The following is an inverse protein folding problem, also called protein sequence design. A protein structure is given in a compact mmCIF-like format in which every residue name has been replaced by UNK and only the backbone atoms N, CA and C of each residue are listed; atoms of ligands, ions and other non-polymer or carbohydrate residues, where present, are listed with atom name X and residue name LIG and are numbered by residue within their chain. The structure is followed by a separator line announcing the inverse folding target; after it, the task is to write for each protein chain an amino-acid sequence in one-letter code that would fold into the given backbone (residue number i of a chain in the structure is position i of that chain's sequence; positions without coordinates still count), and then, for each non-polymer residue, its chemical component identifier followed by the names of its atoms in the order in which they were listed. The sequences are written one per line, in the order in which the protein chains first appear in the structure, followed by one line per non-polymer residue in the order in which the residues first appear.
data_IF_923831623795
#
_entry.id   IF_923831623795
#
_cell.length_a   1.000
_cell.length_b   1.000
_cell.length_c   1.000
_cell.angle_alpha   90.00
_cell.angle_beta   90.00
_cell.angle_gamma   90.00
#
_symmetry.space_group_name_H-M   'P 1'
#
loop_
_entity.id
_entity.type
_entity.pdbx_description
1 polymer ?
#
# COMPACT_ATOMS: atom_id res chain seq x y z
N UNK A 1 -49.55 9.88 -66.00
CA UNK A 1 -49.76 9.81 -65.00
C UNK A 1 -49.17 8.47 -64.50
N UNK A 2 -48.72 8.66 -63.39
CA UNK A 2 -47.73 7.42 -63.15
C UNK A 2 -48.81 7.01 -61.44
N UNK A 3 -49.09 5.82 -61.56
CA UNK A 3 -49.79 5.44 -60.25
C UNK A 3 -49.48 5.62 -58.96
N UNK A 4 -49.97 5.88 -57.88
CA UNK A 4 -49.59 5.98 -56.64
C UNK A 4 -49.91 5.30 -55.95
N UNK A 5 -50.44 4.07 -56.59
CA UNK A 5 -50.62 2.46 -55.75
C UNK A 5 -49.53 1.86 -55.48
N UNK A 6 -48.26 1.86 -56.29
CA UNK A 6 -46.74 0.80 -56.30
C UNK A 6 -45.72 0.94 -54.49
N UNK A 7 -45.61 2.73 -54.57
CA UNK A 7 -45.02 2.98 -53.24
C UNK A 7 -45.36 2.85 -51.70
N UNK A 8 -46.80 3.14 -51.97
CA UNK A 8 -47.76 2.68 -50.81
C UNK A 8 -47.77 0.80 -49.71
N UNK A 9 -47.41 -0.25 -51.33
CA UNK A 9 -47.08 -1.76 -50.69
C UNK A 9 -45.65 -1.56 -50.47
N UNK A 10 -45.16 -0.90 -50.90
CA UNK A 10 -43.68 -1.04 -50.51
C UNK A 10 -43.69 -0.94 -49.17
N UNK A 11 -43.54 0.52 -48.96
CA UNK A 11 -43.49 1.19 -47.62
C UNK A 11 -44.27 -0.06 -46.51
N UNK A 12 -45.63 -0.95 -46.66
CA UNK A 12 -46.17 -1.64 -45.80
C UNK A 12 -45.49 -2.83 -45.50
N UNK A 13 -44.70 -3.27 -46.67
CA UNK A 13 -43.67 -4.45 -46.62
C UNK A 13 -42.47 -4.96 -45.60
N UNK A 14 -41.95 -3.32 -45.68
CA UNK A 14 -40.99 -3.39 -44.98
C UNK A 14 -40.61 -2.80 -43.26
N UNK A 15 -41.83 -1.55 -43.20
CA UNK A 15 -41.52 -1.17 -42.24
C UNK A 15 -42.58 -2.09 -41.09
N UNK A 16 -43.10 -3.01 -41.37
CA UNK A 16 -43.99 -3.62 -40.70
C UNK A 16 -42.36 -4.76 -39.68
N UNK A 17 -42.15 -5.29 -40.49
CA UNK A 17 -41.25 -6.29 -39.58
C UNK A 17 -39.91 -5.68 -39.29
N UNK A 18 -39.93 -4.26 -39.75
CA UNK A 18 -38.43 -3.45 -39.02
C UNK A 18 -39.13 -3.04 -37.68
N UNK A 19 -40.33 -2.79 -37.51
CA UNK A 19 -41.11 -2.44 -36.15
C UNK A 19 -40.97 -3.88 -35.10
N UNK A 20 -41.69 -4.37 -35.70
CA UNK A 20 -41.42 -5.73 -35.25
C UNK A 20 -39.87 -6.29 -34.52
N UNK A 21 -38.81 -6.46 -35.61
CA UNK A 21 -37.88 -6.75 -34.85
C UNK A 21 -37.31 -5.21 -34.39
N UNK A 22 -37.30 -4.38 -33.77
CA UNK A 22 -36.98 -3.54 -32.74
C UNK A 22 -37.82 -3.38 -31.29
N UNK A 23 -39.45 -3.75 -31.77
CA UNK A 23 -39.93 -4.19 -30.51
C UNK A 23 -39.36 -5.64 -29.99
N UNK A 24 -39.35 -6.63 -31.06
CA UNK A 24 -38.56 -8.06 -30.19
C UNK A 24 -37.43 -7.67 -29.55
N UNK A 25 -36.36 -6.68 -29.79
CA UNK A 25 -35.35 -6.64 -29.78
C UNK A 25 -35.26 -5.43 -27.93
N UNK A 26 -36.33 -4.71 -28.22
CA UNK A 26 -36.89 -3.87 -27.13
C UNK A 26 -37.34 -4.78 -25.98
N UNK A 27 -37.91 -5.95 -25.93
CA UNK A 27 -37.95 -7.04 -25.12
C UNK A 27 -37.32 -7.86 -24.73
N UNK A 28 -36.17 -7.72 -25.95
CA UNK A 28 -35.12 -8.96 -25.46
C UNK A 28 -34.48 -7.95 -24.60
N UNK A 29 -34.08 -6.35 -24.63
CA UNK A 29 -33.10 -5.87 -23.58
C UNK A 29 -33.94 -5.89 -22.89
N UNK A 30 -35.06 -5.98 -22.56
CA UNK A 30 -35.71 -5.34 -21.23
C UNK A 30 -36.21 -6.76 -20.23
N UNK A 31 -36.13 -7.45 -20.71
CA UNK A 31 -35.69 -9.07 -20.40
C UNK A 31 -34.69 -9.63 -20.32
N UNK A 32 -33.63 -9.08 -20.87
CA UNK A 32 -32.59 -9.62 -20.46
C UNK A 32 -31.36 -9.02 -19.62
N UNK A 33 -32.40 -7.38 -18.79
CA UNK A 33 -31.94 -6.39 -17.89
C UNK A 33 -31.98 -7.58 -16.45
N UNK A 34 -31.45 -8.27 -16.60
CA UNK A 34 -30.25 -9.30 -15.47
C UNK A 34 -29.91 -8.24 -14.24
N UNK A 35 -30.84 -8.72 -13.26
CA UNK A 35 -30.40 -7.72 -12.32
C UNK A 35 -29.08 -8.17 -11.53
N UNK A 36 -28.35 -7.70 -11.69
CA UNK A 36 -26.96 -7.89 -11.49
C UNK A 36 -27.35 -8.33 -10.01
N UNK A 37 -27.00 -9.43 -9.60
CA UNK A 37 -27.01 -9.86 -8.21
C UNK A 37 -26.39 -8.78 -6.84
N UNK A 38 -27.34 -8.38 -6.48
CA UNK A 38 -26.84 -7.22 -5.35
C UNK A 38 -25.37 -7.79 -4.79
N UNK A 39 -24.31 -6.83 -4.89
CA UNK A 39 -23.30 -7.57 -4.44
C UNK A 39 -23.18 -7.58 -2.87
N UNK A 40 -23.76 -8.55 -2.39
CA UNK A 40 -23.51 -8.51 -0.70
C UNK A 40 -22.06 -8.16 -0.17
N UNK A 41 -22.21 -6.66 0.59
CA UNK A 41 -20.61 -6.50 0.94
C UNK A 41 -20.27 -8.08 1.97
N UNK A 42 -19.25 -8.24 1.57
CA UNK A 42 -18.75 -9.19 2.64
C UNK A 42 -19.08 -8.97 4.79
N UNK A 43 -19.37 -9.37 5.41
CA UNK A 43 -19.30 -9.41 6.63
C UNK A 43 -17.79 -9.35 7.41
N UNK A 44 -17.82 -7.93 7.72
CA UNK A 44 -16.35 -7.70 8.25
C UNK A 44 -16.29 -8.38 9.62
N UNK A 45 -15.32 -9.54 9.97
CA UNK A 45 -14.91 -10.82 10.95
C UNK A 45 -14.56 -9.78 11.98
N UNK A 46 -13.72 -8.61 11.74
CA UNK A 46 -13.34 -7.55 13.09
C UNK A 46 -13.83 -6.47 13.01
N UNK A 47 -15.57 -6.22 13.14
CA UNK A 47 -16.21 -4.62 13.12
C UNK A 47 -15.35 -3.89 13.90
N UNK A 48 -14.94 -4.59 15.20
CA UNK A 48 -14.20 -3.46 16.46
C UNK A 48 -12.52 -2.69 16.35
N UNK A 49 -12.28 -3.35 15.17
CA UNK A 49 -10.93 -2.98 14.53
C UNK A 49 -11.04 -1.36 13.43
N UNK A 50 -10.44 -0.96 13.90
CA UNK A 50 -9.92 0.28 13.21
C UNK A 50 -8.73 -0.28 11.94
N UNK A 51 -9.08 -0.13 10.73
CA UNK A 51 -8.27 0.11 9.76
C UNK A 51 -7.97 0.90 8.40
N UNK A 52 -6.56 1.27 8.54
CA UNK A 52 -6.26 2.03 7.07
C UNK A 52 -5.61 1.60 6.80
N UNK A 53 -5.59 1.93 4.86
CA UNK A 53 -5.19 1.78 3.56
C UNK A 53 -3.71 2.49 3.49
N UNK A 54 -3.02 2.95 3.47
CA UNK A 54 -2.03 4.03 3.33
C UNK A 54 -0.90 3.51 1.46
N UNK A 55 -2.13 4.19 0.59
CA UNK A 55 -1.39 4.01 -0.45
C UNK A 55 -0.47 5.03 -1.03
N UNK A 56 1.02 4.99 -1.33
CA UNK A 56 1.82 6.00 -2.20
C UNK A 56 0.92 5.24 -4.05
N UNK A 57 0.95 6.78 -4.18
CA UNK A 57 0.92 6.56 -5.87
C UNK A 57 1.41 8.02 -6.42
N UNK A 58 1.43 7.58 -7.61
CA UNK A 58 1.75 9.11 -8.77
C UNK A 58 0.25 9.79 -9.35
N UNK A 59 0.11 10.56 -10.12
CA UNK A 59 -0.42 10.73 -11.16
C UNK A 59 -0.69 10.07 -12.29
N UNK A 60 0.05 8.96 -12.75
CA UNK A 60 0.37 7.86 -13.72
C UNK A 60 -0.13 6.35 -13.09
N UNK A 61 -0.07 6.21 -11.82
CA UNK A 61 -0.69 5.23 -11.03
C UNK A 61 -1.73 4.28 -11.93
N UNK A 62 -1.90 3.34 -12.30
CA UNK A 62 -2.82 2.63 -12.55
C UNK A 62 -3.93 1.96 -11.01
N UNK A 63 -4.84 2.72 -10.39
CA UNK A 63 -5.70 2.43 -8.91
C UNK A 63 -6.85 1.52 -9.19
N UNK A 64 -7.08 1.05 -11.24
CA UNK A 64 -8.56 0.51 -10.95
C UNK A 64 -8.66 -0.75 -10.24
N UNK A 65 -8.04 -1.32 -9.94
CA UNK A 65 -8.02 -2.65 -9.09
C UNK A 65 -8.49 -2.55 -7.41
N UNK A 66 -8.02 -1.00 -7.02
CA UNK A 66 -8.27 -0.55 -5.88
C UNK A 66 -9.97 -1.02 -5.34
N UNK A 67 -10.77 0.16 -6.35
CA UNK A 67 -12.02 0.15 -5.94
C UNK A 67 -13.05 -1.24 -5.01
N UNK A 68 -13.04 -2.35 -5.89
CA UNK A 68 -13.30 -3.54 -5.77
C UNK A 68 -12.89 -4.46 -4.89
N UNK A 69 -11.23 -3.93 -4.56
CA UNK A 69 -10.68 -4.42 -3.47
C UNK A 69 -10.84 -3.95 -1.98
N UNK A 70 -11.20 -2.73 -1.85
CA UNK A 70 -11.64 -2.20 -1.19
C UNK A 70 -12.89 -2.31 -0.60
N UNK A 71 -14.20 -2.64 -1.62
CA UNK A 71 -15.41 -3.54 -1.41
C UNK A 71 -15.44 -4.59 -0.66
N UNK A 72 -13.94 -5.93 -0.82
CA UNK A 72 -13.76 -6.65 -0.28
C UNK A 72 -13.20 -6.84 1.25
N UNK A 73 -12.49 -6.18 1.45
CA UNK A 73 -11.49 -5.93 2.55
C UNK A 73 -11.67 -4.84 3.63
N UNK A 74 -12.62 -4.08 3.48
CA UNK A 74 -13.00 -3.16 5.13
C UNK A 74 -11.93 -2.21 5.93
N UNK A 75 -10.60 -1.93 4.38
CA UNK A 75 -9.85 -1.00 4.74
C UNK A 75 -10.61 0.36 4.45
N UNK A 76 -10.09 1.03 5.43
CA UNK A 76 -10.31 2.87 4.88
C UNK A 76 -9.18 3.64 4.12
N UNK A 77 -9.24 3.43 3.00
CA UNK A 77 -8.17 4.29 1.76
C UNK A 77 -7.48 5.61 2.59
N UNK A 78 -6.29 5.71 2.05
CA UNK A 78 -6.12 7.00 2.45
C UNK A 78 -4.65 6.90 0.96
N UNK A 79 -5.07 7.66 -0.17
CA UNK A 79 -4.57 7.93 -0.94
C UNK A 79 -3.74 8.89 -1.67
N UNK A 80 -1.94 8.76 -1.46
CA UNK A 80 -1.97 9.93 -1.89
C UNK A 80 -1.03 10.26 -3.12
N UNK A 81 -1.01 11.53 -3.78
CA UNK A 81 -0.08 11.65 -5.01
C UNK A 81 0.50 12.44 -4.51
N UNK A 82 1.82 11.43 -5.11
CA UNK A 82 3.30 12.36 -4.49
C UNK A 82 3.78 13.63 -5.79
N UNK A 83 3.62 13.37 -6.87
CA UNK A 83 3.69 14.32 -8.12
C UNK A 83 2.66 15.72 -8.48
N UNK A 84 1.64 15.45 -7.30
CA UNK A 84 0.59 16.52 -7.60
C UNK A 84 -0.12 17.40 -6.49
N UNK A 85 -0.11 18.51 -6.53
CA UNK A 85 0.30 19.54 -5.46
C UNK A 85 -1.37 19.58 -4.76
N UNK A 86 -2.36 19.49 -6.02
CA UNK A 86 -3.55 19.64 -5.85
C UNK A 86 -4.44 18.18 -6.26
N UNK A 87 -3.68 17.41 -5.24
CA UNK A 87 -4.37 15.95 -4.74
C UNK A 87 -5.23 15.96 -3.88
N UNK A 88 -5.70 15.16 -3.19
CA UNK A 88 -6.92 15.29 -1.98
C UNK A 88 -5.81 15.19 -0.92
N UNK A 89 -4.88 14.44 -0.80
CA UNK A 89 -3.88 13.93 -0.20
C UNK A 89 -2.29 13.77 -0.82
N UNK A 90 -2.04 15.57 -0.66
CA UNK A 90 -0.57 15.39 -1.13
C UNK A 90 0.72 15.36 -0.45
N UNK A 91 1.78 15.41 -0.82
CA UNK A 91 2.92 15.36 0.20
C UNK A 91 3.94 17.05 0.13
N UNK A 92 4.78 17.15 1.03
CA UNK A 92 4.96 18.02 1.20
C UNK A 92 5.92 18.27 0.04
N UNK A 93 6.87 16.96 -0.59
CA UNK A 93 7.64 17.14 -1.39
C UNK A 93 7.59 16.04 -2.30
N UNK A 94 7.90 15.91 -3.64
CA UNK A 94 8.38 14.57 -4.19
C UNK A 94 9.76 14.01 -4.18
N UNK A 95 9.73 12.93 -2.81
CA UNK A 95 11.14 12.28 -2.87
C UNK A 95 11.17 11.72 -1.52
N UNK A 96 12.10 10.44 -1.95
CA UNK A 96 12.01 9.82 -0.91
C UNK A 96 10.83 8.43 -0.89
N UNK A 97 10.32 8.23 -2.44
CA UNK A 97 9.44 7.62 -2.78
C UNK A 97 8.05 7.49 -1.70
N UNK A 98 7.86 5.92 -1.42
CA UNK A 98 6.52 5.50 -0.43
C UNK A 98 7.22 6.22 0.53
N UNK A 99 8.68 6.43 0.91
CA UNK A 99 8.32 7.36 2.69
C UNK A 99 8.07 8.47 2.70
N UNK A 100 7.96 9.11 1.84
CA UNK A 100 7.53 10.93 2.01
C UNK A 100 6.10 10.69 2.77
N UNK A 101 5.18 9.49 1.78
CA UNK A 101 3.58 9.21 2.11
C UNK A 101 3.67 8.61 3.22
N UNK A 102 4.38 7.61 3.73
CA UNK A 102 4.21 6.91 5.34
C UNK A 102 4.67 8.02 6.00
N UNK A 103 5.50 8.67 5.93
CA UNK A 103 5.78 9.76 7.37
C UNK A 103 4.93 11.09 7.53
N UNK A 104 4.39 11.27 6.49
CA UNK A 104 3.40 12.20 6.16
C UNK A 104 1.47 11.69 6.68
N UNK A 105 1.66 10.57 6.41
CA UNK A 105 0.62 9.94 7.26
C UNK A 105 0.43 9.76 8.79
N UNK A 106 1.43 8.86 9.05
CA UNK A 106 1.87 9.08 10.46
C UNK A 106 2.05 10.38 11.43
N UNK A 107 2.63 11.41 10.73
CA UNK A 107 2.95 12.72 11.47
C UNK A 107 1.00 13.28 11.48
N UNK A 108 0.19 13.05 10.59
CA UNK A 108 -0.99 13.69 10.15
C UNK A 108 -1.79 13.11 10.98
N UNK A 109 -1.79 11.75 11.72
CA UNK A 109 -2.51 11.11 12.25
C UNK A 109 -2.40 10.51 13.36
N UNK A 110 -1.10 10.87 13.87
CA UNK A 110 -0.33 10.50 15.00
C UNK A 110 -1.19 10.53 16.28
N UNK A 111 -1.97 11.13 16.48
CA UNK A 111 -2.43 10.85 17.92
C UNK A 111 -3.81 10.47 17.89
N UNK A 112 -4.34 9.55 16.61
CA UNK A 112 -5.42 9.22 15.95
C UNK A 112 -5.29 8.07 15.08
N UNK A 113 -3.94 7.65 15.27
CA UNK A 113 -3.53 6.13 14.50
C UNK A 113 -4.68 4.91 14.85
N UNK A 114 -5.20 4.50 13.40
CA UNK A 114 -6.29 2.94 14.03
C UNK A 114 -5.50 2.21 14.49
N UNK A 115 -6.01 1.13 14.67
CA UNK A 115 -5.07 -0.81 15.56
C UNK A 115 -4.41 -1.10 14.27
N UNK A 116 -4.83 -0.77 12.81
CA UNK A 116 -4.03 -1.61 12.02
C UNK A 116 -3.70 -0.65 10.96
N UNK A 117 -2.77 -0.51 10.55
CA UNK A 117 -2.38 0.38 9.43
C UNK A 117 -1.58 -0.43 8.26
N UNK A 118 -2.05 -0.44 7.06
CA UNK A 118 -1.55 -1.29 5.83
C UNK A 118 -0.82 -0.46 5.23
N UNK A 119 0.86 -0.01 4.96
CA UNK A 119 1.07 1.02 3.96
C UNK A 119 1.39 -0.16 2.70
N UNK A 120 1.56 0.03 1.85
CA UNK A 120 1.36 -0.29 0.76
C UNK A 120 1.66 0.76 -0.99
N UNK A 121 2.23 0.11 -1.75
CA UNK A 121 2.62 1.10 -3.34
C UNK A 121 1.16 0.37 -4.48
N UNK A 122 1.40 1.28 -5.32
CA UNK A 122 0.13 1.45 -6.09
C UNK A 122 -0.17 0.33 -6.82
N UNK A 123 0.91 -0.55 -7.24
CA UNK A 123 0.65 -1.62 -7.95
C UNK A 123 -0.83 -3.10 -8.04
N UNK A 124 -0.89 -3.38 -8.44
CA UNK A 124 -2.33 -4.37 -8.33
C UNK A 124 -1.25 -5.84 -8.18
N UNK A 125 -0.31 -5.64 -8.88
CA UNK A 125 0.98 -6.47 -8.46
C UNK A 125 2.28 -5.93 -9.14
N UNK A 126 3.30 -6.34 -7.86
CA UNK A 126 4.61 -6.11 -8.56
C UNK A 126 5.68 -7.34 -8.34
N UNK A 127 7.00 -7.48 -8.95
CA UNK A 127 7.52 -8.37 -9.14
C UNK A 127 8.03 -9.12 -7.87
N UNK A 128 7.95 -8.13 -6.75
CA UNK A 128 8.36 -8.65 -5.07
C UNK A 128 7.21 -9.45 -4.25
N UNK A 129 5.83 -9.17 -4.90
CA UNK A 129 4.78 -9.66 -4.71
C UNK A 129 4.23 -11.48 -4.63
N UNK A 130 4.12 -11.78 -3.41
CA UNK A 130 3.50 -13.46 -3.62
C UNK A 130 2.46 -13.56 -4.15
N UNK A 131 1.41 -12.77 -3.45
CA UNK A 131 -0.36 -12.59 -3.82
C UNK A 131 -0.01 -10.58 -4.47
N UNK A 132 -1.76 -10.81 -5.60
CA UNK A 132 -1.94 -9.79 -5.54
C UNK A 132 -2.47 -8.56 -4.48
N UNK A 133 -2.21 -7.62 -4.57
CA UNK A 133 -2.85 -6.43 -3.64
C UNK A 133 -3.47 -6.47 -2.96
N UNK A 134 -4.86 -6.97 -4.37
CA UNK A 134 -6.47 -6.93 -4.26
C UNK A 134 -6.43 -8.84 -3.09
N UNK A 135 -5.36 -9.26 -3.02
CA UNK A 135 -5.58 -10.77 -2.55
C UNK A 135 -5.62 -10.29 -0.90
N UNK A 136 -4.02 -9.53 -1.09
CA UNK A 136 -3.42 -9.41 0.32
C UNK A 136 -4.29 -8.28 1.26
N UNK A 137 -4.76 -7.22 0.77
CA UNK A 137 -6.03 -6.11 1.37
C UNK A 137 -7.11 -7.72 1.68
N UNK A 138 -7.55 -8.19 1.14
CA UNK A 138 -8.44 -9.08 1.51
C UNK A 138 -7.75 -10.63 2.55
N UNK A 139 -7.22 -10.88 2.81
CA UNK A 139 -6.29 -12.04 3.33
C UNK A 139 -5.54 -11.42 4.43
N UNK A 140 -4.91 -10.19 4.43
CA UNK A 140 -3.97 -10.33 5.52
C UNK A 140 -5.09 -10.37 7.00
N UNK A 141 -4.37 -11.08 7.88
CA UNK A 141 -4.96 -11.28 9.32
C UNK A 141 -4.05 -9.81 10.56
N UNK A 142 -5.58 -9.04 10.14
CA UNK A 142 -5.25 -7.99 11.51
C UNK A 142 -4.95 -8.90 13.02
N UNK A 143 -5.18 -9.97 13.53
CA UNK A 143 -4.70 -10.02 14.39
C UNK A 143 -3.79 -10.33 14.83
N UNK A 144 -3.26 -11.00 13.44
CA UNK A 144 -1.66 -11.36 13.63
C UNK A 144 -0.90 -9.94 13.84
N UNK A 145 -1.46 -8.75 13.41
CA UNK A 145 -0.39 -7.21 12.90
C UNK A 145 -0.25 -7.18 14.22
N UNK A 146 -1.59 -7.45 15.34
CA UNK A 146 -1.96 -6.84 16.40
C UNK A 146 -0.98 -7.26 17.50
N UNK A 147 -0.97 -8.83 17.19
CA UNK A 147 -0.09 -9.72 18.13
C UNK A 147 1.80 -9.30 17.84
N UNK A 148 2.18 -9.01 16.87
CA UNK A 148 3.49 -9.00 16.24
C UNK A 148 3.70 -7.85 15.91
N UNK A 149 2.69 -6.40 16.28
CA UNK A 149 3.18 -4.92 15.93
C UNK A 149 3.72 -4.70 14.27
N UNK A 150 4.61 -5.55 13.82
CA UNK A 150 4.57 -5.33 12.19
C UNK A 150 4.77 -6.51 11.70
N UNK A 151 4.18 -6.62 10.40
CA UNK A 151 4.25 -7.60 9.71
C UNK A 151 4.77 -6.91 8.14
N UNK A 152 5.51 -8.09 7.48
CA UNK A 152 5.94 -7.64 5.76
C UNK A 152 5.20 -8.85 5.27
N UNK A 153 3.85 -8.80 3.87
CA UNK A 153 3.04 -9.43 3.34
C UNK A 153 4.29 -10.11 2.30
N UNK A 154 5.39 -9.92 2.39
CA UNK A 154 6.69 -10.90 1.59
C UNK A 154 7.47 -11.83 2.42
N UNK A 155 6.54 -12.69 2.18
CA UNK A 155 7.13 -14.00 2.34
C UNK A 155 8.64 -14.72 1.69
N UNK A 156 9.33 -15.50 2.14
CA UNK A 156 10.76 -15.58 1.91
C UNK A 156 11.38 -16.89 2.00
N UNK A 157 11.49 -17.72 1.64
CA UNK A 157 13.08 -18.62 2.00
C UNK A 157 14.20 -17.83 2.65
N UNK A 158 13.98 -17.54 3.68
CA UNK A 158 15.15 -16.88 4.59
C UNK A 158 15.07 -14.80 4.36
N UNK A 159 16.73 -14.56 4.14
CA UNK A 159 16.56 -13.08 4.61
C UNK A 159 16.77 -12.15 3.47
N UNK A 160 15.88 -11.31 2.74
CA UNK A 160 16.21 -10.24 1.79
C UNK A 160 17.40 -8.85 2.81
N UNK A 161 18.16 -7.86 1.81
CA UNK A 161 18.37 -6.68 2.09
C UNK A 161 19.68 -6.97 3.42
N UNK A 162 20.08 -7.84 3.61
CA UNK A 162 20.68 -7.89 4.43
C UNK A 162 22.27 -7.32 4.49
N UNK A 163 22.12 -6.33 5.20
CA UNK A 163 23.36 -5.38 5.06
C UNK A 163 24.21 -5.80 6.64
N UNK A 164 25.54 -5.54 6.76
CA UNK A 164 26.53 -5.25 7.56
C UNK A 164 26.67 -3.66 8.07
N UNK A 165 26.52 -3.47 8.92
CA UNK A 165 26.24 -2.14 9.68
C UNK A 165 28.17 -2.10 9.91
N UNK A 166 29.24 -1.11 9.63
CA UNK A 166 30.39 -0.59 10.05
C UNK A 166 30.34 -0.20 11.62
N UNK A 167 29.16 0.69 11.88
CA UNK A 167 29.19 1.38 12.51
C UNK A 167 29.74 2.87 12.57
N UNK A 168 29.93 2.93 11.29
CA UNK A 168 30.89 4.14 11.09
C UNK A 168 29.79 4.99 10.76
N UNK A 169 29.36 6.33 11.11
CA UNK A 169 28.44 7.79 10.59
C UNK A 169 29.32 8.51 10.13
N UNK A 170 28.62 9.61 9.35
CA UNK A 170 28.67 10.86 9.17
C UNK A 170 27.53 11.96 9.41
N UNK A 171 27.91 13.09 9.47
CA UNK A 171 27.17 14.08 9.07
C UNK A 171 25.92 13.76 8.04
N UNK A 172 24.93 14.19 8.60
CA UNK A 172 23.40 14.00 8.03
C UNK A 172 23.54 14.80 6.56
N UNK A 173 23.96 15.60 6.69
CA UNK A 173 24.37 16.90 5.55
C UNK A 173 25.32 15.85 4.00
N UNK A 174 26.32 15.57 4.55
CA UNK A 174 27.31 14.89 4.11
C UNK A 174 27.16 13.40 3.25
N UNK A 175 25.60 12.93 3.52
CA UNK A 175 25.51 11.40 3.34
C UNK A 175 25.45 10.91 1.33
N UNK A 176 25.88 11.99 0.89
CA UNK A 176 25.85 12.10 -0.79
C UNK A 176 27.56 11.34 -1.14
N UNK A 177 27.30 10.07 -1.75
CA UNK A 177 28.49 9.32 -2.15
C UNK A 177 29.00 8.47 -0.72
N UNK A 178 28.53 8.96 0.47
CA UNK A 178 28.84 7.79 1.45
C UNK A 178 28.15 6.37 1.31
N UNK A 179 28.90 5.08 1.53
CA UNK A 179 28.26 3.52 1.67
C UNK A 179 27.17 3.90 2.19
N UNK A 180 26.49 3.17 1.42
CA UNK A 180 24.89 2.62 1.94
C UNK A 180 24.77 2.75 3.19
N UNK A 181 25.92 1.56 4.14
CA UNK A 181 25.76 0.96 5.70
C UNK A 181 26.21 2.54 6.40
N UNK A 182 26.82 3.03 6.06
CA UNK A 182 27.14 4.76 6.75
C UNK A 182 25.99 5.34 6.51
N UNK A 183 25.51 5.48 5.29
CA UNK A 183 23.54 6.47 5.44
C UNK A 183 22.69 5.66 6.42
N UNK A 184 22.80 4.32 6.39
CA UNK A 184 22.44 3.73 7.12
C UNK A 184 22.13 3.97 8.57
N UNK A 185 23.77 3.74 9.24
CA UNK A 185 24.07 3.93 9.91
C UNK A 185 23.72 5.80 10.89
N UNK A 186 24.33 6.84 9.97
CA UNK A 186 23.76 8.08 10.50
C UNK A 186 22.86 8.55 10.94
N UNK A 187 21.49 8.08 9.73
CA UNK A 187 20.34 8.20 10.19
C UNK A 187 19.39 7.37 11.35
N UNK A 188 20.06 6.32 11.60
CA UNK A 188 19.85 5.89 12.94
C UNK A 188 20.17 5.92 13.76
N UNK A 189 21.72 6.79 13.85
CA UNK A 189 22.09 6.96 14.90
C UNK A 189 21.95 8.20 15.39
N UNK A 190 21.15 9.11 14.30
CA UNK A 190 20.10 10.66 14.84
C UNK A 190 19.43 10.53 15.13
N UNK A 191 18.30 9.40 15.03
CA UNK A 191 17.12 9.70 15.21
C UNK A 191 16.40 8.27 16.04
N UNK A 192 17.27 7.25 16.28
CA UNK A 192 17.08 6.19 17.13
C UNK A 192 17.05 6.22 18.73
N UNK A 193 18.04 7.23 18.80
CA UNK A 193 18.55 7.40 20.20
C UNK A 193 18.20 8.19 20.55
N UNK A 194 16.60 8.59 21.12
CA UNK A 194 16.19 9.19 22.23
C UNK A 194 17.40 9.64 23.21
N UNK A 195 18.03 8.64 23.71
CA UNK A 195 18.67 8.80 25.33
C UNK A 195 20.61 8.52 25.00
N UNK A 196 20.78 8.89 23.83
CA UNK A 196 22.27 8.40 23.78
C UNK A 196 23.22 6.52 23.81
N UNK A 197 22.30 6.08 24.58
CA UNK A 197 22.51 4.36 25.28
C UNK A 197 22.51 3.63 24.40
N UNK A 198 21.77 3.24 23.22
CA UNK A 198 21.54 2.59 22.36
C UNK A 198 22.86 2.13 21.28
N UNK A 199 23.21 0.73 20.95
CA UNK A 199 24.29 0.67 20.20
C UNK A 199 23.69 0.09 19.22
N UNK A 200 24.04 0.63 17.85
CA UNK A 200 24.04 0.45 16.04
C UNK A 200 23.93 -1.47 16.27
N UNK A 201 23.14 -2.12 15.67
CA UNK A 201 23.01 -3.47 15.29
C UNK A 201 23.92 -3.56 14.58
N UNK A 202 24.86 -4.62 14.37
CA UNK A 202 26.14 -4.73 13.58
C UNK A 202 25.46 -4.91 12.36
N UNK A 203 24.36 -5.97 11.98
CA UNK A 203 23.75 -6.27 10.90
C UNK A 203 22.50 -5.91 11.49
N UNK A 204 21.80 -5.70 9.85
CA UNK A 204 19.96 -5.71 9.90
C UNK A 204 20.17 -6.34 8.35
N UNK A 205 18.56 -6.75 8.60
CA UNK A 205 18.24 -7.45 7.12
C UNK A 205 15.81 -7.95 7.97
N UNK A 206 15.57 -7.81 6.25
CA UNK A 206 14.26 -7.87 6.57
C UNK A 206 13.76 -7.82 4.97
N UNK A 207 12.58 -9.02 4.67
CA UNK A 207 11.86 -8.63 3.32
C UNK A 207 12.10 -7.33 2.82
N UNK A 208 12.70 -7.11 1.79
CA UNK A 208 12.57 -5.94 0.78
C UNK A 208 11.14 -4.97 0.97
N UNK A 209 11.48 -4.07 0.62
CA UNK A 209 10.66 -3.27 -0.33
C UNK A 209 9.41 -2.49 0.78
N UNK A 210 8.72 -1.74 0.42
CA UNK A 210 8.27 -0.33 1.52
C UNK A 210 6.91 -0.95 1.61
N UNK A 211 6.50 -2.19 1.89
CA UNK A 211 5.06 -3.05 2.00
C UNK A 211 5.01 -3.68 3.11
N UNK A 212 4.42 -3.13 4.10
CA UNK A 212 3.90 -3.55 5.78
C UNK A 212 2.58 -3.68 6.33
N UNK A 213 2.50 -3.86 6.87
CA UNK A 213 1.35 -3.76 7.94
C UNK A 213 1.41 -3.39 9.50
N UNK A 214 1.26 -2.75 10.44
CA UNK A 214 2.02 -2.66 11.46
C UNK A 214 0.60 -1.65 12.27
N UNK A 215 0.81 -2.14 13.54
CA UNK A 215 -0.03 -1.41 14.95
C UNK A 215 0.28 -0.05 15.04
N UNK A 216 -1.04 0.44 15.10
CA UNK A 216 -1.06 2.25 16.08
C UNK A 216 0.06 1.70 16.89
N UNK A 217 0.31 0.97 18.20
CA UNK A 217 0.99 0.93 18.70
C UNK A 217 2.61 0.48 18.80
N UNK A 218 2.94 -0.06 17.48
CA UNK A 218 4.38 -0.07 17.22
C UNK A 218 4.71 1.36 16.57
N UNK A 219 4.03 2.50 15.74
CA UNK A 219 4.08 3.43 15.66
C UNK A 219 4.53 4.38 16.88
N UNK A 220 3.76 4.43 18.26
CA UNK A 220 3.82 4.98 18.90
C UNK A 220 5.05 4.75 19.50
N UNK A 221 5.60 3.49 19.24
CA UNK A 221 7.16 3.65 20.25
C UNK A 221 7.94 4.34 19.82
N UNK A 222 8.16 5.25 18.58
CA UNK A 222 8.82 6.13 18.93
C UNK A 222 8.29 7.62 19.01
N UNK A 223 8.48 8.78 19.27
CA UNK A 223 7.83 10.23 19.68
C UNK A 223 7.33 10.66 18.28
N UNK A 224 6.53 11.59 18.45
CA UNK A 224 5.81 12.57 16.96
C UNK A 224 7.13 13.10 16.27
N UNK A 225 8.14 13.67 17.35
CA UNK A 225 9.19 14.35 16.85
C UNK A 225 10.54 13.31 16.23
N UNK A 226 10.59 12.42 16.53
CA UNK A 226 11.57 11.11 15.79
C UNK A 226 10.89 11.21 14.35
N UNK A 227 9.52 10.83 14.15
CA UNK A 227 9.07 11.36 12.58
C UNK A 227 9.04 12.41 11.86
N UNK A 228 9.01 13.26 12.60
CA UNK A 228 9.21 14.74 11.80
C UNK A 228 10.55 14.77 11.63
N UNK A 229 11.70 14.25 12.86
CA UNK A 229 13.28 14.42 12.23
C UNK A 229 13.37 13.95 11.23
N UNK A 230 12.66 12.38 11.12
CA UNK A 230 12.72 11.83 10.20
C UNK A 230 12.47 12.47 8.41
N UNK A 231 11.04 13.05 8.25
CA UNK A 231 10.66 13.93 7.30
C UNK A 231 11.50 14.80 7.05
N UNK A 232 12.02 15.76 7.81
CA UNK A 232 12.79 16.97 7.51
C UNK A 232 14.11 16.24 6.98
N UNK A 233 14.91 15.65 7.57
CA UNK A 233 15.69 15.02 6.89
C UNK A 233 15.53 14.48 5.70
N UNK A 234 14.30 13.73 5.11
CA UNK A 234 14.05 13.03 4.10
C UNK A 234 14.19 14.35 2.73
N UNK A 235 13.60 15.72 3.45
CA UNK A 235 13.37 16.98 2.87
C UNK A 235 14.73 17.45 2.16
N UNK A 236 15.31 17.52 3.30
CA UNK A 236 16.60 18.44 3.24
C UNK A 236 17.93 17.59 3.19
N UNK A 237 18.11 16.11 2.85
CA UNK A 237 19.16 15.43 2.70
C UNK A 237 19.68 15.71 1.17
N UNK A 238 20.92 15.91 0.49
CA UNK A 238 21.35 15.61 -0.60
C UNK A 238 21.38 14.67 -1.39
N UNK A 239 20.63 13.13 -0.58
CA UNK A 239 20.21 12.01 -1.49
C UNK A 239 19.28 12.44 -1.90
N UNK A 240 19.41 11.88 -3.32
CA UNK A 240 18.53 11.60 -4.57
C UNK A 240 16.93 10.49 -3.51
N UNK A 241 16.16 10.80 -4.54
CA UNK A 241 15.16 10.55 -3.85
C UNK A 241 15.24 8.72 -4.03
N UNK A 242 15.52 7.91 -5.08
CA UNK A 242 15.83 6.10 -4.62
C UNK A 242 16.62 6.30 -3.35
N UNK A 243 17.84 7.05 -3.11
CA UNK A 243 19.21 6.58 -2.23
C UNK A 243 18.27 6.80 -0.55
N UNK A 244 17.42 8.06 -0.58
CA UNK A 244 17.37 8.58 0.89
C UNK A 244 16.04 7.64 1.20
N UNK A 245 15.01 7.44 -0.18
CA UNK A 245 13.99 6.02 0.11
C UNK A 245 14.72 4.82 0.70
N UNK A 246 15.63 4.47 0.20
CA UNK A 246 16.05 3.25 0.77
C UNK A 246 16.49 2.59 2.01
N UNK A 247 17.17 4.15 2.48
CA UNK A 247 17.69 4.05 4.15
C UNK A 247 16.21 4.22 4.72
N UNK A 248 15.67 4.39 4.62
CA UNK A 248 14.23 4.28 5.23
C UNK A 248 13.57 2.90 4.85
N UNK A 249 13.52 2.36 3.13
CA UNK A 249 13.12 0.93 2.92
C UNK A 249 13.78 -0.03 4.19
N UNK A 250 14.86 -0.25 4.32
CA UNK A 250 15.82 -0.87 4.90
C UNK A 250 15.51 -0.52 6.38
N UNK A 251 14.66 0.11 6.96
CA UNK A 251 14.66 -0.01 8.53
C UNK A 251 13.72 0.08 8.72
N UNK A 252 12.35 0.13 8.16
CA UNK A 252 11.12 0.01 8.73
C UNK A 252 10.67 -0.90 9.90
N UNK A 253 11.17 -1.87 9.58
CA UNK A 253 10.99 -3.00 10.86
C UNK A 253 11.80 -2.73 12.41
N UNK A 254 13.03 -1.51 11.93
CA UNK A 254 13.84 -1.28 12.91
C UNK A 254 12.54 -0.38 13.50
N UNK A 255 12.04 1.16 13.17
CA UNK A 255 11.15 2.07 13.55
C UNK A 255 10.00 1.51 14.54
N UNK A 256 9.55 0.19 13.58
CA UNK A 256 8.39 -0.53 14.80
C UNK A 256 8.43 -1.42 15.75
N UNK A 257 9.70 -1.28 15.96
CA UNK A 257 10.33 -2.02 17.17
C UNK A 257 10.78 -3.92 17.34
N UNK A 258 10.58 -4.24 16.03
CA UNK A 258 11.43 -5.30 15.38
C UNK A 258 12.72 -5.72 16.13
N UNK A 259 13.24 -6.57 16.16
CA UNK A 259 14.68 -6.97 15.71
C UNK A 259 15.65 -6.86 14.56
N UNK A 260 16.98 -6.39 14.79
CA UNK A 260 17.81 -5.90 13.72
C UNK A 260 17.79 -6.84 12.09
N UNK A 261 18.00 -8.19 12.41
CA UNK A 261 17.09 -9.08 11.66
C UNK A 261 16.12 -9.42 11.44
N UNK A 262 15.28 -9.14 11.09
CA UNK A 262 13.73 -9.83 10.99
C UNK A 262 12.99 -10.93 9.96
N UNK A 263 13.65 -11.58 9.35
CA UNK A 263 13.05 -12.78 8.64
C UNK A 263 12.52 -14.14 9.37
N UNK A 264 11.39 -14.31 8.88
CA UNK A 264 10.36 -14.99 10.02
C UNK A 264 10.26 -16.48 9.13
N UNK A 265 10.37 -17.24 8.58
CA UNK A 265 10.48 -18.66 8.15
C UNK A 265 9.51 -18.35 7.20
N UNK A 266 9.39 -18.99 5.70
CA UNK A 266 8.32 -18.26 4.97
C UNK A 266 6.95 -18.49 5.48
N UNK A 267 6.99 -20.54 5.97
CA UNK A 267 5.50 -20.84 6.10
C UNK A 267 4.97 -20.08 7.45
N UNK A 268 5.91 -19.45 8.32
CA UNK A 268 5.23 -18.80 9.86
C UNK A 268 4.98 -18.03 9.06
N UNK A 269 5.52 -17.17 8.03
CA UNK A 269 4.67 -15.98 7.34
C UNK A 269 3.74 -16.29 6.87
N UNK A 270 3.46 -17.07 5.69
CA UNK A 270 2.65 -17.53 4.91
C UNK A 270 1.06 -17.63 5.89
N UNK A 271 1.46 -18.07 7.23
CA UNK A 271 0.21 -18.67 7.90
C UNK A 271 -0.16 -17.43 9.01
N UNK A 272 0.76 -16.64 9.30
CA UNK A 272 1.00 -15.15 10.17
C UNK A 272 -0.43 -14.87 9.29
N UNK A 273 0.16 -14.06 8.33
CA UNK A 273 -0.47 -12.95 7.70
C UNK A 273 -1.81 -13.42 6.77
N UNK A 274 -1.76 -14.99 6.01
CA UNK A 274 -2.49 -14.96 5.69
C UNK A 274 -3.34 -16.02 5.22
N UNK A 275 -2.81 -16.52 7.00
CA UNK A 275 -3.04 -18.20 7.13
C UNK A 275 -3.35 -19.58 6.08
N UNK A 276 -2.09 -19.38 5.45
CA UNK A 276 -1.65 -20.26 4.41
C UNK A 276 -0.65 -20.78 4.93
N UNK A 277 -1.17 -22.28 4.86
CA UNK A 277 -0.38 -23.49 5.42
C UNK A 277 -1.17 -24.32 6.38
N UNK A 278 0.22 -24.71 6.80
CA UNK A 278 -0.40 -25.72 8.13
C UNK A 278 0.07 -24.60 9.73
N UNK A 279 -0.78 -23.67 9.99
CA UNK A 279 -0.98 -22.96 10.73
C UNK A 279 -0.97 -23.05 12.67
N UNK A 280 -0.53 -24.23 12.65
CA UNK A 280 -0.47 -24.89 14.27
C UNK A 280 -0.29 -24.24 15.03
#
# INVERSE_FOLDING_TARGET
MLKHGRTQRLLSFTLKPLLLALFVSLIFHWTTKSSSPAFKKPINPHPHLSKALVIASTTSSNLTWLPPALQSSHWTPHIYTTDSSSAELPVPVNKGNEAMVYLTYIIDNYSTLPDVIFFHHDHAQAWHQQFSSAYELAHLNPLSVLKHGYLSPRCLPGCENVIQLSGDVAPLHDLKGAPRDVQISSVLRAFWSEDGEVPLPERIAAPCCAQFAVTGDAVRRRGLETWRGLREWLIKTDLNSRSSGRVLEYTWHLWFGMEAVYCPAEEQCLCDIFSVGNCS
#
